data_IF_152459110358
#
_entry.id   IF_152459110358
#
_cell.length_a   1.000
_cell.length_b   1.000
_cell.length_c   1.000
_cell.angle_alpha   90.00
_cell.angle_beta   90.00
_cell.angle_gamma   90.00
#
_symmetry.space_group_name_H-M   'P 1'
#
loop_
_entity.id
_entity.type
_entity.pdbx_description
1 polymer ?
#
# COMPACT_ATOMS: atom_id res chain seq x y z
N UNK A 1 -20.89 37.56 -5.25
CA UNK A 1 -21.83 37.28 -6.11
C UNK A 1 -22.33 36.32 -5.02
N UNK A 2 -22.28 35.89 -4.19
CA UNK A 2 -22.58 34.46 -3.54
C UNK A 2 -23.74 34.49 -2.63
N UNK A 3 -24.22 35.93 -2.47
CA UNK A 3 -25.19 36.16 -1.01
C UNK A 3 -26.65 36.61 -1.79
N UNK A 4 -26.70 36.52 -3.05
CA UNK A 4 -27.85 36.31 -3.50
C UNK A 4 -28.74 35.54 -4.21
N UNK A 5 -27.84 34.33 -4.59
CA UNK A 5 -28.47 32.70 -4.78
C UNK A 5 -28.30 31.75 -4.24
N UNK A 6 -27.85 31.95 -2.80
CA UNK A 6 -26.95 30.76 -2.68
C UNK A 6 -26.43 29.59 -2.82
N UNK A 7 -25.42 29.95 -3.83
CA UNK A 7 -24.94 28.79 -4.30
C UNK A 7 -23.29 29.31 -3.91
N UNK A 8 -22.90 27.50 -3.90
CA UNK A 8 -21.53 27.67 -3.34
C UNK A 8 -20.79 27.25 -4.43
N UNK A 9 -19.52 27.67 -5.00
CA UNK A 9 -18.84 27.12 -6.12
C UNK A 9 -18.25 27.46 -5.33
N UNK A 10 -17.42 25.69 -5.75
CA UNK A 10 -15.81 25.44 -5.36
C UNK A 10 -14.91 25.23 -6.53
N UNK A 11 -13.63 26.05 -7.10
CA UNK A 11 -13.36 25.82 -8.31
C UNK A 11 -11.80 25.07 -8.06
N UNK A 12 -11.32 25.05 -9.19
CA UNK A 12 -9.81 24.27 -9.08
C UNK A 12 -9.94 22.61 -8.17
N UNK A 13 -11.06 21.87 -8.91
CA UNK A 13 -11.12 20.76 -8.46
C UNK A 13 -10.51 19.71 -9.23
N UNK A 14 -9.22 19.02 -9.77
CA UNK A 14 -9.11 17.77 -9.59
C UNK A 14 -10.10 16.82 -10.46
N UNK A 15 -9.96 16.08 -11.89
CA UNK A 15 -10.95 15.32 -12.21
C UNK A 15 -10.95 14.30 -11.38
N UNK A 16 -9.99 13.53 -10.82
CA UNK A 16 -10.39 12.51 -10.38
C UNK A 16 -11.37 12.69 -8.83
N UNK A 17 -10.52 13.86 -7.94
CA UNK A 17 -11.82 13.91 -7.42
C UNK A 17 -13.42 14.27 -7.45
N UNK A 18 -13.80 15.05 -8.89
CA UNK A 18 -14.85 15.65 -9.42
C UNK A 18 -15.59 14.29 -9.82
N UNK A 19 -14.95 13.00 -10.16
CA UNK A 19 -15.28 11.44 -11.05
C UNK A 19 -15.58 11.32 -8.98
N UNK A 20 -14.65 11.23 -7.93
CA UNK A 20 -15.42 10.90 -6.76
C UNK A 20 -16.54 11.10 -5.87
N UNK A 21 -16.55 12.28 -6.09
CA UNK A 21 -17.33 13.40 -5.74
C UNK A 21 -19.47 13.04 -6.46
N UNK A 22 -19.11 12.89 -7.70
CA UNK A 22 -20.22 12.65 -8.62
C UNK A 22 -20.54 11.09 -8.42
N UNK A 23 -19.75 10.25 -7.86
CA UNK A 23 -20.09 8.47 -7.31
C UNK A 23 -20.70 9.02 -6.57
N UNK A 24 -20.26 9.65 -4.72
CA UNK A 24 -20.52 9.72 -3.56
C UNK A 24 -21.63 10.85 -3.59
N UNK A 25 -21.99 11.53 -4.26
CA UNK A 25 -23.34 12.42 -4.22
C UNK A 25 -24.56 12.12 -5.41
N UNK A 26 -24.48 11.08 -5.54
CA UNK A 26 -25.10 10.65 -7.26
C UNK A 26 -25.60 11.27 -8.13
N UNK A 27 -24.62 12.54 -8.38
CA UNK A 27 -24.76 13.58 -9.23
C UNK A 27 -24.20 13.18 -10.89
N UNK A 28 -24.54 13.24 -11.57
CA UNK A 28 -23.69 13.51 -13.20
C UNK A 28 -22.80 15.20 -13.47
N UNK A 29 -21.34 15.01 -13.66
CA UNK A 29 -21.08 15.57 -14.36
C UNK A 29 -21.52 16.14 -15.51
N UNK A 30 -21.51 17.78 -15.45
CA UNK A 30 -21.82 18.17 -16.94
C UNK A 30 -21.02 18.81 -17.66
N UNK A 31 -20.60 18.65 -19.14
CA UNK A 31 -19.30 19.70 -19.56
C UNK A 31 -19.98 20.53 -19.64
N UNK A 32 -21.37 21.22 -20.09
CA UNK A 32 -21.73 21.77 -20.92
C UNK A 32 -23.39 22.74 -20.20
N UNK A 33 -23.48 23.62 -19.84
CA UNK A 33 -24.71 24.33 -19.79
C UNK A 33 -25.79 24.42 -19.87
N UNK A 34 -26.13 24.08 -21.05
CA UNK A 34 -27.23 23.50 -22.09
C UNK A 34 -27.89 21.92 -21.86
N UNK A 35 -26.92 21.13 -21.34
CA UNK A 35 -27.05 19.84 -20.42
C UNK A 35 -27.49 19.55 -19.55
N UNK A 36 -27.04 21.15 -19.00
CA UNK A 36 -27.76 20.83 -17.45
C UNK A 36 -29.44 20.39 -17.13
N UNK A 37 -29.39 18.99 -16.40
CA UNK A 37 -31.12 19.35 -16.22
C UNK A 37 -31.47 18.72 -14.72
N UNK A 38 -32.60 18.74 -13.84
CA UNK A 38 -32.19 18.58 -12.83
C UNK A 38 -32.23 16.79 -12.29
N UNK A 39 -32.70 15.97 -13.07
CA UNK A 39 -32.47 14.34 -12.89
C UNK A 39 -30.72 14.30 -12.46
N UNK A 40 -29.96 15.24 -13.26
CA UNK A 40 -28.08 14.69 -12.75
C UNK A 40 -27.78 15.16 -11.60
N UNK A 41 -28.61 16.10 -10.74
CA UNK A 41 -28.43 16.41 -9.14
C UNK A 41 -28.21 15.85 -8.60
N UNK A 42 -27.07 15.28 -7.39
CA UNK A 42 -27.21 14.85 -6.88
C UNK A 42 -27.64 15.57 -5.15
N UNK A 43 -27.80 14.72 -4.29
CA UNK A 43 -28.44 15.30 -3.08
C UNK A 43 -27.31 15.17 -1.60
N UNK A 44 -27.26 16.47 -0.90
CA UNK A 44 -26.97 15.94 0.29
C UNK A 44 -27.35 16.84 1.47
N UNK A 45 -27.38 16.49 2.53
CA UNK A 45 -28.03 17.03 3.90
C UNK A 45 -27.47 18.12 4.01
N UNK A 46 -26.41 18.84 3.96
CA UNK A 46 -25.49 20.44 4.72
C UNK A 46 -24.27 20.09 3.06
N UNK A 47 -23.80 21.11 3.05
CA UNK A 47 -22.79 21.91 2.59
C UNK A 47 -22.49 23.41 2.96
N UNK A 48 -21.33 22.60 3.66
CA UNK A 48 -20.60 23.72 4.48
C UNK A 48 -19.17 23.97 4.76
N UNK A 49 -18.92 25.67 4.33
CA UNK A 49 -17.18 25.87 4.57
C UNK A 49 -17.02 26.16 5.30
N UNK A 50 -16.03 24.84 6.17
CA UNK A 50 -15.68 25.25 7.57
C UNK A 50 -14.18 25.48 7.81
N UNK A 51 -13.49 26.56 8.25
CA UNK A 51 -12.25 26.72 8.52
C UNK A 51 -11.22 26.05 9.78
N UNK A 52 -10.61 25.21 9.48
CA UNK A 52 -9.50 24.56 10.14
C UNK A 52 -7.85 24.89 9.66
N UNK A 53 -7.66 25.52 11.29
CA UNK A 53 -6.15 26.28 10.84
C UNK A 53 -6.23 27.07 10.11
N UNK A 54 -5.12 26.87 8.88
CA UNK A 54 -5.61 28.51 8.29
C UNK A 54 -5.89 28.07 6.77
N UNK A 55 -6.60 26.80 6.91
CA UNK A 55 -7.29 26.57 5.62
C UNK A 55 -8.66 26.77 5.78
N UNK A 56 -9.79 26.60 4.62
CA UNK A 56 -10.79 26.52 4.78
C UNK A 56 -11.14 24.86 3.66
N UNK A 57 -12.04 23.96 4.53
CA UNK A 57 -12.28 22.62 3.78
C UNK A 57 -13.75 23.15 3.25
N UNK A 58 -14.52 22.69 2.52
CA UNK A 58 -15.93 22.13 2.02
C UNK A 58 -16.35 20.65 2.61
N UNK A 59 -16.97 21.23 3.43
CA UNK A 59 -17.88 19.67 3.84
C UNK A 59 -19.13 19.29 3.72
N UNK A 60 -19.18 18.23 2.93
CA UNK A 60 -20.43 17.80 2.48
C UNK A 60 -20.76 16.50 3.91
N UNK A 61 -22.24 16.42 3.76
CA UNK A 61 -22.50 15.92 5.21
C UNK A 61 -24.40 15.13 4.37
N UNK A 62 -24.67 13.95 4.80
CA UNK A 62 -25.83 13.31 4.64
C UNK A 62 -25.70 13.11 3.19
N UNK A 63 -24.72 12.48 2.43
CA UNK A 63 -24.76 11.91 1.14
C UNK A 63 -25.86 10.56 0.98
N UNK A 64 -26.29 10.07 -0.16
CA UNK A 64 -26.91 9.23 -0.31
C UNK A 64 -26.27 7.78 0.04
N UNK A 65 -25.02 7.94 -0.77
CA UNK A 65 -24.22 7.14 -0.56
C UNK A 65 -23.21 6.80 1.00
N UNK A 66 -23.45 7.15 1.77
CA UNK A 66 -22.45 7.47 2.93
C UNK A 66 -21.61 6.51 3.36
N UNK A 67 -22.37 4.88 3.18
CA UNK A 67 -22.03 3.74 3.55
C UNK A 67 -20.61 3.09 2.72
N UNK A 68 -20.35 3.74 1.82
CA UNK A 68 -20.01 3.30 0.36
C UNK A 68 -18.17 3.89 0.46
N UNK A 69 -18.18 5.69 1.16
CA UNK A 69 -17.08 6.24 1.24
C UNK A 69 -16.74 6.81 3.01
N UNK A 70 -15.96 7.34 2.62
CA UNK A 70 -14.97 7.70 3.89
C UNK A 70 -14.09 8.94 3.55
N UNK A 71 -13.97 9.63 4.20
CA UNK A 71 -12.82 10.94 4.08
C UNK A 71 -12.10 10.34 5.75
N UNK A 72 -10.62 10.35 6.03
CA UNK A 72 -9.77 10.58 6.58
C UNK A 72 -9.10 11.96 6.38
N UNK A 73 -9.22 12.39 7.10
CA UNK A 73 -8.79 14.07 7.15
C UNK A 73 -7.90 14.14 8.00
N UNK A 74 -6.22 14.22 7.60
CA UNK A 74 -5.25 14.39 8.09
C UNK A 74 -4.89 15.85 8.26
N UNK A 75 -4.10 16.31 8.98
CA UNK A 75 -3.68 17.82 9.97
C UNK A 75 -2.52 17.52 9.87
N UNK A 76 -1.81 18.29 9.66
CA UNK A 76 0.39 18.64 10.52
C UNK A 76 0.54 19.56 10.78
N UNK A 77 1.85 19.82 10.87
CA UNK A 77 2.30 21.40 11.42
C UNK A 77 3.00 21.68 10.52
N UNK A 78 3.31 20.84 9.44
CA UNK A 78 4.27 21.30 8.23
C UNK A 78 3.71 20.36 7.17
N UNK A 79 4.05 20.47 5.46
CA UNK A 79 3.59 20.00 4.77
C UNK A 79 4.55 18.38 4.30
N UNK A 80 6.03 18.56 4.90
CA UNK A 80 6.18 17.74 5.13
C UNK A 80 6.01 16.19 6.13
N UNK A 81 5.19 16.60 6.96
CA UNK A 81 4.43 15.88 7.83
C UNK A 81 3.43 15.07 7.72
N UNK A 82 2.70 16.20 6.60
CA UNK A 82 1.28 16.16 6.31
C UNK A 82 1.53 14.76 4.68
N UNK A 83 2.62 15.33 4.61
CA UNK A 83 3.03 14.27 2.94
C UNK A 83 3.18 12.86 3.65
N UNK A 84 4.18 12.87 4.63
CA UNK A 84 4.34 11.38 5.08
C UNK A 84 3.19 10.51 6.27
N UNK A 85 2.15 11.84 6.35
CA UNK A 85 1.18 10.99 7.25
C UNK A 85 0.25 10.33 5.82
N UNK A 86 -0.06 10.80 4.88
CA UNK A 86 -0.70 10.82 3.79
C UNK A 86 -0.29 9.30 3.24
N UNK A 87 1.15 9.88 2.82
CA UNK A 87 1.69 8.06 2.60
C UNK A 87 1.23 7.24 3.43
N UNK A 88 1.78 7.34 4.75
CA UNK A 88 1.59 6.55 5.61
C UNK A 88 0.22 5.76 5.87
N UNK A 89 -0.51 6.46 5.66
CA UNK A 89 -2.31 5.62 5.57
C UNK A 89 -2.53 5.07 4.67
N UNK A 90 -1.86 5.48 3.25
CA UNK A 90 -2.17 5.19 1.83
C UNK A 90 -1.46 3.86 1.78
N UNK A 91 -0.26 3.46 2.31
CA UNK A 91 0.51 2.23 2.69
C UNK A 91 -0.58 1.24 3.28
N UNK A 92 -0.69 1.39 4.44
CA UNK A 92 -1.73 1.04 5.40
C UNK A 92 -2.90 0.53 4.92
N UNK A 93 -3.66 1.34 4.12
CA UNK A 93 -5.13 0.95 3.33
C UNK A 93 -4.97 -0.03 2.18
N UNK A 94 -3.43 -0.02 1.54
CA UNK A 94 -3.23 -0.80 0.20
C UNK A 94 -2.68 -2.31 0.85
N UNK A 95 -2.30 -2.47 2.20
CA UNK A 95 -2.21 -3.46 3.03
C UNK A 95 -3.03 -4.18 3.18
N UNK A 96 -4.65 -3.26 4.05
CA UNK A 96 -5.99 -4.00 4.38
C UNK A 96 -6.51 -4.32 2.94
N UNK A 97 -6.42 -3.52 1.77
CA UNK A 97 -6.67 -4.60 0.44
C UNK A 97 -6.77 -5.31 -0.12
N UNK A 98 -4.99 -5.66 0.24
CA UNK A 98 -4.86 -6.89 -0.37
C UNK A 98 -5.13 -8.17 1.06
N UNK A 99 -5.18 -8.02 2.07
CA UNK A 99 -5.76 -8.96 3.41
C UNK A 99 -7.32 -9.01 3.12
N UNK A 100 -8.06 -8.16 2.20
CA UNK A 100 -9.37 -7.97 2.47
C UNK A 100 -9.60 -9.30 0.69
N UNK A 101 -8.39 -8.86 -0.12
CA UNK A 101 -8.54 -10.01 -1.09
C UNK A 101 -8.37 -11.48 -1.20
N UNK A 102 -7.16 -11.52 -0.47
CA UNK A 102 -6.42 -12.67 -0.14
C UNK A 102 -5.99 -12.83 1.53
N UNK A 103 -6.94 -13.64 2.24
CA UNK A 103 -6.78 -13.51 3.99
C UNK A 103 -5.15 -14.69 4.42
N UNK A 104 -4.16 -14.49 4.02
CA UNK A 104 -3.20 -14.94 4.01
C UNK A 104 -2.29 -13.79 4.31
N UNK A 105 -1.02 -14.09 5.40
CA UNK A 105 0.24 -13.70 5.70
C UNK A 105 1.25 -14.69 5.89
N UNK A 106 2.54 -13.99 5.65
CA UNK A 106 3.94 -14.34 5.75
C UNK A 106 4.52 -13.88 7.02
N UNK A 107 5.66 -14.01 6.89
CA UNK A 107 6.82 -13.52 7.73
C UNK A 107 7.47 -12.02 7.26
N UNK A 108 8.20 -11.16 7.30
CA UNK A 108 8.04 -10.15 6.35
C UNK A 108 9.62 -10.20 6.55
N UNK A 109 10.56 -9.07 6.54
CA UNK A 109 11.92 -9.38 6.85
C UNK A 109 12.84 -10.09 5.69
N UNK A 110 12.58 -10.17 4.68
CA UNK A 110 13.23 -11.28 3.63
C UNK A 110 13.09 -12.76 3.83
N UNK A 111 12.38 -13.19 4.34
CA UNK A 111 12.08 -14.92 5.11
C UNK A 111 11.39 -15.32 3.95
N UNK A 112 10.24 -14.76 3.23
CA UNK A 112 9.76 -15.75 2.04
C UNK A 112 10.72 -15.77 0.69
N UNK A 113 11.31 -14.26 0.71
CA UNK A 113 12.36 -14.79 -0.70
C UNK A 113 13.28 -15.80 -0.03
N UNK A 114 14.01 -15.51 0.97
CA UNK A 114 15.16 -16.60 1.77
C UNK A 114 14.62 -18.38 1.41
N UNK A 115 13.25 -18.13 1.91
CA UNK A 115 13.01 -19.65 1.73
C UNK A 115 12.77 -20.25 0.32
N UNK A 116 11.92 -19.17 -0.62
CA UNK A 116 11.94 -19.97 -1.56
C UNK A 116 13.23 -19.65 -2.23
N UNK A 117 14.16 -19.25 -1.98
CA UNK A 117 15.54 -19.47 -3.02
C UNK A 117 15.98 -20.72 -2.09
N UNK A 118 16.31 -20.99 -1.28
CA UNK A 118 16.19 -22.50 -0.21
C UNK A 118 15.51 -23.51 -0.97
N UNK A 119 14.52 -23.43 -1.00
CA UNK A 119 13.96 -24.68 -1.77
C UNK A 119 13.59 -24.66 -3.24
N UNK A 120 13.88 -23.55 -4.11
CA UNK A 120 14.97 -23.49 -5.66
C UNK A 120 15.97 -24.01 -5.84
N UNK A 121 17.02 -23.66 -4.80
CA UNK A 121 18.41 -24.49 -4.97
C UNK A 121 18.33 -25.92 -4.53
N UNK A 122 16.93 -26.24 -3.45
CA UNK A 122 17.54 -27.58 -3.76
C UNK A 122 16.57 -28.42 -4.58
N UNK A 123 15.72 -27.91 -5.29
CA UNK A 123 14.95 -28.29 -6.37
C UNK A 123 15.88 -28.47 -7.78
N UNK A 124 16.24 -27.38 -8.01
CA UNK A 124 17.43 -27.24 -9.17
C UNK A 124 18.78 -28.22 -9.40
N UNK A 125 19.08 -29.05 -7.74
CA UNK A 125 19.91 -30.11 -7.95
C UNK A 125 19.24 -31.30 -8.83
N UNK A 126 17.81 -31.17 -8.54
CA UNK A 126 17.31 -32.31 -9.63
C UNK A 126 17.39 -32.02 -10.72
N UNK A 127 16.96 -30.85 -11.43
CA UNK A 127 17.27 -30.66 -12.62
C UNK A 127 18.83 -31.03 -13.54
N UNK A 128 18.56 -31.54 -14.63
CA UNK A 128 19.08 -31.81 -15.99
C UNK A 128 19.56 -30.71 -17.18
N UNK A 129 20.70 -30.65 -17.03
CA UNK A 129 20.78 -29.48 -18.51
C UNK A 129 20.67 -27.98 -17.92
N UNK A 130 20.55 -27.23 -19.05
CA UNK A 130 20.47 -26.02 -18.82
C UNK A 130 19.42 -25.01 -17.76
N UNK A 131 18.16 -26.02 -17.76
CA UNK A 131 17.16 -25.39 -16.88
C UNK A 131 18.00 -25.32 -15.30
N UNK A 132 18.82 -26.08 -15.12
CA UNK A 132 19.16 -26.22 -13.92
C UNK A 132 19.96 -24.61 -13.68
N UNK A 133 20.77 -24.70 -14.30
CA UNK A 133 21.06 -22.78 -14.09
C UNK A 133 19.89 -21.53 -14.30
N UNK A 134 19.15 -22.05 -15.15
CA UNK A 134 18.17 -20.59 -14.57
C UNK A 134 17.14 -20.72 -13.58
N UNK A 135 17.17 -21.89 -12.64
CA UNK A 135 16.04 -22.20 -11.71
C UNK A 135 17.40 -21.49 -10.38
N UNK A 136 18.70 -22.00 -10.51
CA UNK A 136 19.38 -21.21 -9.67
C UNK A 136 19.53 -19.99 -9.40
N UNK A 137 19.62 -19.02 -11.14
CA UNK A 137 20.41 -17.96 -11.24
C UNK A 137 18.83 -17.23 -10.67
N UNK A 138 17.32 -17.44 -10.90
CA UNK A 138 16.41 -17.21 -10.34
C UNK A 138 15.96 -17.68 -8.51
N UNK A 139 16.87 -18.88 -7.86
CA UNK A 139 16.79 -18.57 -6.51
C UNK A 139 17.90 -17.24 -5.86
N UNK A 140 19.06 -17.40 -6.59
CA UNK A 140 20.52 -16.60 -6.53
C UNK A 140 19.38 -14.74 -6.45
N UNK A 141 18.78 -14.37 -7.30
CA UNK A 141 18.13 -13.36 -7.78
C UNK A 141 17.13 -13.44 -6.44
N UNK A 142 16.33 -14.19 -6.07
CA UNK A 142 15.39 -14.08 -4.87
C UNK A 142 16.36 -13.09 -3.49
N UNK A 143 17.44 -13.81 -3.05
CA UNK A 143 18.19 -13.48 -2.07
C UNK A 143 18.81 -11.90 -1.87
N UNK A 144 18.77 -11.35 -2.96
CA UNK A 144 19.51 -9.77 -3.51
C UNK A 144 18.26 -8.84 -2.38
N UNK A 145 16.89 -9.60 -2.50
CA UNK A 145 15.98 -8.71 -1.95
C UNK A 145 16.43 -8.75 0.26
N UNK A 146 16.61 -9.27 0.55
CA UNK A 146 17.05 -9.68 1.76
C UNK A 146 18.68 -9.08 2.35
N UNK A 147 18.95 -9.05 0.39
CA UNK A 147 20.92 -8.48 0.58
C UNK A 147 20.51 -7.09 0.97
N UNK A 148 19.66 -6.45 -0.13
CA UNK A 148 20.10 -4.98 0.08
C UNK A 148 18.90 -4.45 0.99
N UNK A 149 18.11 -5.25 1.94
CA UNK A 149 17.86 -4.76 3.07
C UNK A 149 18.46 -4.70 3.95
N UNK A 150 19.34 -5.97 5.05
CA UNK A 150 20.56 -5.48 5.45
C UNK A 150 21.63 -4.04 5.08
N UNK A 151 21.63 -4.71 3.23
CA UNK A 151 22.63 -3.01 3.58
C UNK A 151 22.11 -2.35 3.62
N UNK A 152 21.07 -1.43 3.68
CA UNK A 152 20.24 -0.67 3.95
C UNK A 152 20.17 0.01 5.28
N UNK A 153 19.70 -1.20 5.83
CA UNK A 153 19.98 -1.08 7.60
C UNK A 153 21.58 -0.84 8.11
N UNK A 154 22.46 -0.68 7.19
CA UNK A 154 23.70 -0.88 7.99
C UNK A 154 24.63 -2.22 8.29
N UNK A 155 23.88 -3.36 8.14
CA UNK A 155 24.53 -4.21 8.64
C UNK A 155 25.64 -4.97 7.55
N UNK A 156 26.27 -6.05 7.80
CA UNK A 156 27.03 -6.95 6.87
C UNK A 156 26.34 -7.63 6.00
N UNK A 157 25.66 -7.40 4.54
CA UNK A 157 24.73 -8.13 4.04
C UNK A 157 25.33 -9.39 4.11
N UNK A 158 26.45 -9.85 4.14
CA UNK A 158 27.12 -11.06 3.50
C UNK A 158 26.93 -11.83 4.57
N UNK A 159 27.40 -11.31 6.05
CA UNK A 159 27.39 -12.02 6.51
C UNK A 159 25.33 -12.22 7.11
N UNK A 160 25.22 -11.62 7.34
CA UNK A 160 23.21 -11.75 7.47
C UNK A 160 22.74 -12.74 6.66
N UNK A 161 22.98 -13.04 5.24
CA UNK A 161 22.48 -13.91 4.33
C UNK A 161 22.66 -14.76 4.47
N UNK A 162 24.17 -15.02 4.99
CA UNK A 162 24.40 -16.14 4.97
C UNK A 162 24.05 -16.91 6.15
N UNK A 163 24.13 -16.38 7.18
CA UNK A 163 23.08 -16.48 8.64
C UNK A 163 22.08 -16.99 8.69
N UNK A 164 21.05 -16.11 7.65
CA UNK A 164 19.56 -16.35 6.66
C UNK A 164 19.54 -17.75 6.00
N UNK A 165 20.40 -17.78 5.09
CA UNK A 165 20.41 -19.02 4.28
C UNK A 165 20.78 -19.99 5.43
N UNK A 166 21.43 -20.59 6.27
CA UNK A 166 21.74 -21.24 7.21
C UNK A 166 20.55 -21.51 8.01
N UNK A 167 20.02 -20.83 8.69
CA UNK A 167 18.60 -20.46 9.64
C UNK A 167 17.59 -21.20 8.39
N UNK A 168 17.53 -20.81 7.70
CA UNK A 168 16.04 -21.33 6.94
C UNK A 168 16.79 -22.90 6.41
N UNK A 169 17.76 -23.32 6.03
CA UNK A 169 18.47 -24.90 6.03
C UNK A 169 18.06 -25.93 7.01
N UNK A 170 18.11 -24.82 8.46
CA UNK A 170 17.57 -25.91 9.58
C UNK A 170 16.07 -25.74 9.94
N UNK A 171 15.53 -25.26 9.08
CA UNK A 171 13.51 -25.42 9.30
C UNK A 171 13.00 -24.01 9.85
N UNK A 172 14.06 -23.23 10.07
CA UNK A 172 13.50 -21.72 11.08
C UNK A 172 12.75 -20.71 9.71
N UNK A 173 11.72 -21.24 9.74
CA UNK A 173 11.25 -20.35 7.99
C UNK A 173 10.48 -19.23 8.60
N UNK A 174 10.28 -18.98 9.83
CA UNK A 174 9.83 -17.66 10.45
C UNK A 174 11.37 -16.62 10.51
N UNK A 175 12.50 -16.92 10.88
CA UNK A 175 13.96 -16.22 10.48
C UNK A 175 13.89 -15.27 9.35
N UNK A 176 13.96 -13.66 10.05
CA UNK A 176 14.33 -12.72 8.60
C UNK A 176 14.89 -11.67 9.69
N UNK A 177 15.06 -10.84 8.69
CA UNK A 177 15.88 -9.62 9.20
C UNK A 177 15.30 -8.84 10.16
N UNK A 178 15.63 -8.79 11.24
CA UNK A 178 15.34 -7.19 12.19
C UNK A 178 16.33 -5.83 13.00
N UNK A 179 15.56 -5.18 11.23
CA UNK A 179 16.32 -3.59 11.46
C UNK A 179 16.84 -2.73 12.41
N UNK A 180 15.59 -2.73 13.77
CA UNK A 180 15.87 -2.09 14.77
C UNK A 180 16.51 -2.80 15.62
N UNK A 181 16.57 -4.70 15.67
CA UNK A 181 17.69 -5.36 16.67
C UNK A 181 19.39 -5.27 15.95
N UNK A 182 18.78 -5.05 14.39
CA UNK A 182 20.16 -5.20 13.53
C UNK A 182 20.89 -6.60 13.68
N UNK A 183 19.86 -7.53 13.62
CA UNK A 183 19.79 -9.01 13.70
C UNK A 183 19.25 -9.81 13.43
N UNK A 184 19.02 -10.90 12.80
CA UNK A 184 18.02 -12.26 12.51
C UNK A 184 17.55 -12.57 13.38
N UNK A 185 16.41 -12.37 13.83
CA UNK A 185 14.97 -13.13 15.17
C UNK A 185 14.26 -13.82 14.39
N UNK A 186 13.34 -14.30 14.57
CA UNK A 186 11.76 -15.09 14.49
C UNK A 186 11.01 -13.58 13.86
N UNK A 187 10.53 -12.82 12.71
CA UNK A 187 10.00 -11.85 12.80
C UNK A 187 8.84 -12.19 12.99
N UNK A 188 8.07 -12.98 12.75
CA UNK A 188 6.81 -13.02 13.64
C UNK A 188 6.10 -13.13 15.08
N UNK A 189 6.97 -12.92 15.87
CA UNK A 189 6.97 -12.65 16.95
C UNK A 189 7.83 -11.21 17.23
N UNK A 190 8.09 -10.71 16.55
CA UNK A 190 8.31 -8.89 16.20
C UNK A 190 7.20 -8.57 15.35
N UNK A 191 6.17 -9.15 15.18
CA UNK A 191 4.83 -8.78 14.37
C UNK A 191 5.23 -8.08 13.12
N UNK A 192 6.41 -8.18 12.65
CA UNK A 192 5.89 -7.49 11.17
C UNK A 192 5.96 -9.00 10.27
N UNK A 193 4.51 -8.60 9.80
CA UNK A 193 3.68 -9.37 8.65
C UNK A 193 3.77 -8.63 7.66
N UNK A 194 3.82 -9.13 6.50
CA UNK A 194 3.15 -8.99 4.97
C UNK A 194 2.45 -9.91 4.42
N UNK A 195 1.37 -9.32 3.59
CA UNK A 195 0.34 -10.21 3.34
C UNK A 195 0.86 -10.85 1.62
N UNK A 196 0.21 -12.20 1.90
CA UNK A 196 1.09 -13.36 0.65
C UNK A 196 1.11 -12.45 -0.77
N UNK A 197 -0.17 -12.33 -0.95
CA UNK A 197 -0.82 -11.76 -2.17
C UNK A 197 0.48 -10.76 -2.89
N UNK A 198 0.89 -9.75 -2.09
CA UNK A 198 1.80 -9.18 -2.23
C UNK A 198 3.27 -9.64 -3.15
N UNK A 199 3.93 -10.66 -2.29
CA UNK A 199 4.91 -11.72 -3.12
C UNK A 199 4.31 -12.59 -3.84
N UNK A 200 3.29 -12.96 -4.24
CA UNK A 200 2.44 -13.49 -5.42
C UNK A 200 2.27 -12.91 -6.67
N UNK A 201 1.50 -11.66 -6.33
CA UNK A 201 1.78 -10.61 -7.21
C UNK A 201 2.86 -9.76 -8.05
N UNK A 202 3.82 -9.64 -6.90
CA UNK A 202 5.30 -9.65 -7.88
C UNK A 202 5.86 -10.56 -8.86
N UNK A 203 5.77 -12.01 -8.35
CA UNK A 203 6.34 -12.84 -9.32
C UNK A 203 5.88 -13.35 -10.22
N UNK A 204 4.42 -12.76 -9.95
CA UNK A 204 3.59 -13.42 -11.23
C UNK A 204 3.49 -12.57 -12.27
N UNK A 205 3.89 -10.97 -12.12
CA UNK A 205 4.13 -9.73 -12.52
C UNK A 205 5.40 -9.19 -13.42
N UNK A 206 6.69 -10.23 -12.72
CA UNK A 206 7.92 -10.05 -13.46
C UNK A 206 7.92 -11.51 -14.30
#
# INVERSE_FOLDING_TARGET
LTSLVQILVVTDIERDDIDFISKTCGCLPVANVDTFHAEKLGKADMVEEKQTGDGKVVMVTGVPNAGKTVTLFCKASNALVLDESERSLHDALCVLRCLVKQRFICPGGGAPEMQISYHLSKWAQTLEGMHQYCVRAYAEAMEVVPYTLAENAGMNAIQIVTELRNRHSLGESGAGINVRKGRITNILEENVIVPLLVHTSAINLA
#
